data_IF_654931548581
#
_entry.id   IF_654931548581
#
_cell.length_a   1.000
_cell.length_b   1.000
_cell.length_c   1.000
_cell.angle_alpha   90.00
_cell.angle_beta   90.00
_cell.angle_gamma   90.00
#
_symmetry.space_group_name_H-M   'P 1'
#
loop_
_entity.id
_entity.type
_entity.pdbx_description
1 polymer ?
#
# COMPACT_ATOMS: atom_id res chain seq x y z
N UNK A 1 -13.28 7.78 10.23
CA UNK A 1 -13.57 6.33 9.74
C UNK A 1 -12.07 5.52 10.15
N UNK A 2 -11.62 5.40 9.23
CA UNK A 2 -10.40 4.95 8.53
C UNK A 2 -9.20 4.85 9.28
N UNK A 3 -8.53 5.77 9.71
CA UNK A 3 -7.83 6.22 10.69
C UNK A 3 -7.89 5.41 12.33
N UNK A 4 -9.21 5.49 12.50
CA UNK A 4 -9.92 5.04 13.90
C UNK A 4 -9.58 3.69 13.86
N UNK A 5 -10.75 3.17 12.51
CA UNK A 5 -10.20 1.15 12.90
C UNK A 5 -8.73 1.10 12.45
N UNK A 6 -7.80 1.94 11.54
CA UNK A 6 -6.45 0.97 11.64
C UNK A 6 -5.59 1.51 12.98
N UNK A 7 -6.10 2.74 13.70
CA UNK A 7 -5.20 2.74 15.35
C UNK A 7 -6.24 1.35 16.32
N UNK A 8 -7.18 1.33 15.95
CA UNK A 8 -7.71 0.06 16.88
C UNK A 8 -6.65 -1.47 16.58
N UNK A 9 -6.85 -1.44 15.45
CA UNK A 9 -6.12 -2.92 15.02
C UNK A 9 -4.76 -2.72 14.72
N UNK A 10 -4.11 -1.55 15.10
CA UNK A 10 -2.77 -1.61 15.56
C UNK A 10 -2.45 -1.79 17.07
N UNK A 11 -3.69 -1.53 18.33
CA UNK A 11 -3.75 -2.07 19.67
C UNK A 11 -4.10 -3.23 19.40
N UNK A 12 -4.85 -3.83 18.94
CA UNK A 12 -5.17 -5.29 19.34
C UNK A 12 -3.86 -6.29 18.83
N UNK A 13 -3.53 -5.54 17.54
CA UNK A 13 -2.19 -6.17 17.72
C UNK A 13 -0.89 -6.27 18.65
N UNK A 14 -1.25 -5.41 19.13
CA UNK A 14 0.34 -4.75 20.39
C UNK A 14 -0.24 -5.69 21.46
N UNK A 15 -1.77 -5.91 21.91
CA UNK A 15 -2.16 -6.41 22.95
C UNK A 15 -2.59 -8.28 22.75
N UNK A 16 -2.87 -8.78 21.35
CA UNK A 16 -2.35 -10.23 20.81
C UNK A 16 -1.32 -10.74 20.90
N UNK A 17 -0.46 -10.20 20.41
CA UNK A 17 1.18 -10.11 19.78
C UNK A 17 2.32 -9.75 20.21
N UNK A 18 2.28 -9.83 21.32
CA UNK A 18 3.67 -9.21 21.84
C UNK A 18 5.09 -9.14 21.64
N UNK A 19 5.32 -10.59 20.63
CA UNK A 19 6.42 -10.81 19.90
C UNK A 19 5.95 -10.00 18.38
N UNK A 20 5.07 -9.29 18.13
CA UNK A 20 4.93 -8.66 16.86
C UNK A 20 6.04 -7.39 16.12
N UNK A 21 6.55 -7.33 15.09
CA UNK A 21 7.22 -6.44 14.08
C UNK A 21 6.87 -5.91 13.42
N UNK A 22 6.72 -4.88 13.88
CA UNK A 22 5.75 -3.84 12.93
C UNK A 22 6.75 -3.01 11.28
N UNK A 23 6.15 -3.82 10.55
CA UNK A 23 6.41 -3.79 9.06
C UNK A 23 6.33 -2.16 8.82
N UNK A 24 7.20 -1.55 8.36
CA UNK A 24 6.78 0.01 7.75
C UNK A 24 5.43 0.26 7.09
N UNK A 25 4.96 -0.69 6.30
CA UNK A 25 3.57 -1.13 5.51
C UNK A 25 2.92 -0.82 6.69
N UNK A 26 2.93 -1.43 7.85
CA UNK A 26 1.65 -1.07 8.55
C UNK A 26 1.59 1.20 8.91
N UNK A 27 2.97 1.32 9.38
CA UNK A 27 3.25 2.73 9.45
C UNK A 27 2.30 3.51 7.90
N UNK A 28 2.54 3.15 6.79
CA UNK A 28 2.62 3.92 5.54
C UNK A 28 0.65 3.46 5.69
N UNK A 29 0.02 2.58 6.28
CA UNK A 29 -1.41 2.46 6.01
C UNK A 29 -1.97 3.18 7.28
N UNK A 30 -1.54 4.28 7.97
CA UNK A 30 -1.90 5.17 9.08
C UNK A 30 -1.80 6.08 8.15
N UNK A 31 -1.29 6.72 7.09
CA UNK A 31 -0.97 7.60 6.64
C UNK A 31 -1.85 7.59 5.22
N UNK A 32 -2.70 6.55 4.99
CA UNK A 32 -3.64 6.29 3.80
C UNK A 32 -5.03 7.58 3.96
N UNK A 33 -5.11 7.72 5.28
CA UNK A 33 -6.53 8.38 5.57
C UNK A 33 -6.00 10.04 5.44
N UNK A 34 -4.58 10.18 5.30
CA UNK A 34 -4.27 12.00 4.75
C UNK A 34 -4.06 11.77 3.21
N UNK A 35 -3.78 11.02 2.86
CA UNK A 35 -3.39 10.62 1.40
C UNK A 35 -4.87 10.48 0.61
N UNK A 36 -6.16 10.00 1.46
CA UNK A 36 -7.29 9.73 0.77
C UNK A 36 -7.78 11.49 0.38
N UNK A 37 -7.63 12.25 1.61
CA UNK A 37 -7.81 13.42 1.62
C UNK A 37 -7.13 14.45 0.73
N UNK A 38 -6.14 13.96 0.59
CA UNK A 38 -5.46 15.10 -0.76
C UNK A 38 -5.19 14.62 -1.67
N UNK A 39 -5.26 13.50 -1.95
CA UNK A 39 -5.29 12.97 -3.41
C UNK A 39 -6.40 11.88 -4.10
N UNK A 40 -7.48 11.79 -3.31
CA UNK A 40 -8.37 11.12 -3.30
C UNK A 40 -8.66 9.54 -3.47
N UNK A 41 -9.05 8.74 -4.02
CA UNK A 41 -9.10 7.54 -3.73
C UNK A 41 -8.27 6.70 -4.38
N UNK A 42 -7.21 5.30 -3.63
CA UNK A 42 -6.22 4.71 -3.72
C UNK A 42 -5.54 4.43 -5.28
N UNK A 43 -6.71 3.90 -5.92
CA UNK A 43 -6.84 3.57 -6.75
C UNK A 43 -6.28 5.12 -8.12
N UNK A 44 -6.62 6.59 -7.97
CA UNK A 44 -5.95 6.90 -8.22
C UNK A 44 -4.22 7.68 -8.57
N UNK A 45 -3.25 6.86 -7.68
CA UNK A 45 -2.55 6.92 -6.99
C UNK A 45 -1.41 5.92 -7.13
N UNK A 46 -2.23 5.13 -6.94
CA UNK A 46 -1.64 3.20 -6.64
C UNK A 46 -0.53 2.87 -7.91
N UNK A 47 0.67 2.18 -7.64
CA UNK A 47 1.53 1.80 -8.69
C UNK A 47 1.18 0.18 -9.27
N UNK A 48 -0.42 0.16 -9.47
CA UNK A 48 -0.84 -0.97 -10.15
C UNK A 48 -0.96 -0.83 -11.92
N UNK A 49 -1.19 0.64 -12.14
CA UNK A 49 -1.06 0.79 -13.70
C UNK A 49 0.69 0.51 -14.45
N UNK A 50 1.62 0.78 -13.92
CA UNK A 50 2.81 0.85 -14.14
C UNK A 50 3.07 -0.44 -13.52
N UNK A 51 3.10 -1.27 -13.31
CA UNK A 51 3.19 -2.92 -12.80
C UNK A 51 2.64 -3.45 -14.00
N UNK A 52 1.27 -2.98 -14.44
CA UNK A 52 0.57 -3.69 -15.98
C UNK A 52 1.44 -3.24 -17.08
N UNK A 53 1.93 -1.85 -17.07
CA UNK A 53 2.91 -1.45 -18.17
C UNK A 53 4.01 -2.10 -18.14
N UNK A 54 4.87 -2.58 -17.51
CA UNK A 54 5.69 -2.81 -17.62
C UNK A 54 5.99 -4.49 -18.23
N UNK A 55 5.26 -5.01 -17.26
CA UNK A 55 4.00 -6.06 -17.85
C UNK A 55 4.45 -6.22 -19.44
N UNK A 56 3.28 -5.21 -19.83
CA UNK A 56 3.77 -5.28 -21.13
C UNK A 56 4.45 -5.34 -22.08
N UNK A 57 5.70 -4.73 -21.83
CA UNK A 57 6.76 -4.12 -21.99
C UNK A 57 7.71 -5.20 -22.20
N UNK A 58 7.77 -5.83 -21.13
CA UNK A 58 8.62 -7.35 -21.10
C UNK A 58 8.41 -8.33 -22.03
N UNK A 59 6.96 -8.05 -22.60
CA UNK A 59 6.73 -8.85 -23.63
C UNK A 59 7.03 -8.73 -25.40
N UNK A 60 7.88 -7.19 -25.03
CA UNK A 60 7.96 -6.48 -26.76
C UNK A 60 9.47 -7.35 -26.67
N UNK A 61 9.45 -7.93 -27.80
CA UNK A 61 10.57 -8.47 -28.05
C UNK A 61 11.70 -7.57 -28.58
N UNK A 62 12.68 -7.18 -28.14
CA UNK A 62 13.59 -6.03 -28.32
C UNK A 62 14.87 -6.73 -28.86
N UNK A 63 15.10 -7.98 -28.47
CA UNK A 63 16.53 -8.18 -29.65
C UNK A 63 15.94 -8.40 -31.00
N UNK A 64 16.62 -7.24 -31.87
CA UNK A 64 16.90 -7.32 -33.51
C UNK A 64 18.32 -8.55 -33.16
N UNK A 65 17.76 -9.72 -33.03
CA UNK A 65 18.45 -10.55 -34.07
C UNK A 65 18.30 -10.82 -35.49
#
# INVERSE_FOLDING_TARGET
AYLYHMKAYRALLWDMFLDYKYLPNHHMAMHISKYLLMFGPVQNWWKFPFKRAIGTLERISTNYK
#
